data_IF_466386959218
#
_entry.id   IF_466386959218
#
_cell.length_a   1.000
_cell.length_b   1.000
_cell.length_c   1.000
_cell.angle_alpha   90.00
_cell.angle_beta   90.00
_cell.angle_gamma   90.00
#
_symmetry.space_group_name_H-M   'P 1'
#
loop_
_entity.id
_entity.type
_entity.pdbx_description
1 polymer ?
#
# COMPACT_ATOMS: atom_id res chain seq x y z
N UNK A 1 45.89 35.12 -31.04
CA UNK A 1 45.87 34.33 -31.86
C UNK A 1 46.04 32.75 -30.95
N UNK A 2 45.45 31.73 -30.76
CA UNK A 2 45.77 30.69 -29.87
C UNK A 2 45.56 30.99 -28.31
N UNK A 3 44.29 30.87 -27.79
CA UNK A 3 43.20 29.48 -27.15
C UNK A 3 43.85 28.10 -26.23
N UNK A 4 43.13 28.62 -25.31
CA UNK A 4 43.01 27.89 -23.67
C UNK A 4 42.34 26.51 -24.27
N UNK A 5 42.61 25.50 -23.58
CA UNK A 5 41.83 24.15 -23.62
C UNK A 5 42.69 23.44 -22.60
N UNK A 6 41.89 23.59 -21.17
CA UNK A 6 42.69 22.51 -20.19
C UNK A 6 40.63 21.40 -20.31
N UNK A 7 41.14 20.32 -20.96
CA UNK A 7 40.43 19.45 -21.16
C UNK A 7 39.90 18.58 -19.92
N UNK A 8 39.10 18.72 -18.93
CA UNK A 8 38.80 18.64 -17.82
C UNK A 8 38.24 16.97 -18.58
N UNK A 9 38.62 15.52 -18.95
CA UNK A 9 38.51 14.21 -19.06
C UNK A 9 38.30 13.86 -17.40
N UNK A 10 37.01 13.48 -17.17
CA UNK A 10 36.18 12.07 -17.52
C UNK A 10 36.87 11.09 -17.59
N UNK A 11 36.61 9.71 -16.58
CA UNK A 11 36.23 8.65 -16.54
C UNK A 11 37.06 7.98 -15.78
N UNK A 12 36.71 6.34 -14.95
CA UNK A 12 36.78 5.00 -14.97
C UNK A 12 36.93 4.70 -13.12
N UNK A 13 35.98 4.43 -12.58
CA UNK A 13 35.82 3.68 -11.96
C UNK A 13 36.44 2.69 -11.41
N UNK A 14 36.44 1.80 -10.03
CA UNK A 14 36.15 0.63 -9.66
C UNK A 14 34.96 0.70 -8.55
N UNK A 15 34.11 -0.17 -8.40
CA UNK A 15 32.79 -0.62 -7.52
C UNK A 15 33.80 -1.20 -6.13
N UNK A 16 33.73 -1.09 -5.33
CA UNK A 16 33.41 -2.00 -4.24
C UNK A 16 32.36 -2.18 -3.32
N UNK A 17 31.60 -3.44 -4.36
CA UNK A 17 30.60 -4.33 -4.08
C UNK A 17 30.75 -4.87 -2.82
N UNK A 18 30.54 -4.31 -1.61
CA UNK A 18 29.91 -5.54 -0.57
C UNK A 18 28.45 -5.27 -0.19
N UNK A 19 27.70 -6.25 -1.46
CA UNK A 19 26.32 -6.68 -0.98
C UNK A 19 26.26 -7.74 0.06
N UNK A 20 26.04 -7.24 1.58
CA UNK A 20 25.80 -8.32 2.38
C UNK A 20 24.23 -8.79 1.99
N UNK A 21 23.93 -10.31 1.58
CA UNK A 21 22.73 -10.79 2.10
C UNK A 21 22.30 -10.79 3.38
N UNK A 22 21.09 -9.59 3.54
CA UNK A 22 20.30 -9.77 4.15
C UNK A 22 19.26 -10.47 4.67
N UNK A 23 18.81 -11.27 5.17
CA UNK A 23 17.70 -11.93 5.58
C UNK A 23 16.67 -11.29 6.43
N UNK A 24 15.53 -11.02 5.27
CA UNK A 24 14.12 -10.80 5.98
C UNK A 24 13.75 -12.41 6.88
N UNK A 25 13.70 -11.81 8.47
CA UNK A 25 12.69 -12.38 8.90
C UNK A 25 11.57 -12.45 9.48
N UNK A 26 10.16 -12.78 9.64
CA UNK A 26 9.05 -11.87 9.41
C UNK A 26 8.52 -12.93 10.90
N UNK A 27 8.88 -12.47 11.97
CA UNK A 27 8.35 -13.49 13.28
C UNK A 27 7.01 -12.42 13.69
N UNK A 28 6.01 -13.02 13.50
CA UNK A 28 4.78 -12.68 14.04
C UNK A 28 4.30 -13.03 15.45
N UNK A 29 4.40 -12.61 16.46
CA UNK A 29 4.16 -13.29 17.69
C UNK A 29 2.87 -12.57 18.08
N UNK A 30 1.32 -13.63 17.78
CA UNK A 30 0.06 -13.26 18.20
C UNK A 30 -0.28 -13.34 19.62
N UNK A 31 -0.01 -12.42 20.87
CA UNK A 31 -0.23 -12.91 22.21
C UNK A 31 -1.76 -12.85 22.31
N UNK A 32 -2.08 -14.30 22.31
CA UNK A 32 -3.24 -14.26 22.64
C UNK A 32 -3.47 -14.17 24.02
N UNK A 33 -4.42 -13.06 24.70
CA UNK A 33 -4.72 -13.13 26.11
C UNK A 33 -5.46 -13.89 26.73
N UNK A 34 -5.85 -13.38 28.08
CA UNK A 34 -6.17 -14.65 28.98
C UNK A 34 -7.24 -15.37 28.45
N UNK A 35 -7.85 -16.43 27.92
CA UNK A 35 -8.61 -17.45 28.26
C UNK A 35 -10.37 -16.98 28.31
N UNK A 36 -10.64 -17.53 27.28
CA UNK A 36 -12.12 -17.71 26.93
C UNK A 36 -11.95 -19.59 26.84
N UNK A 37 -11.44 -19.83 27.49
CA UNK A 37 -11.05 -21.40 27.83
C UNK A 37 -11.51 -21.90 28.80
N UNK A 38 -11.97 -21.28 29.38
CA UNK A 38 -12.95 -21.55 30.51
C UNK A 38 -14.13 -21.75 30.85
N UNK A 39 -15.05 -20.90 29.45
CA UNK A 39 -16.38 -20.53 29.35
C UNK A 39 -16.53 -22.28 28.38
N UNK A 40 -15.44 -22.20 27.73
CA UNK A 40 -15.67 -23.65 26.49
C UNK A 40 -15.33 -24.87 27.15
N UNK A 41 -15.60 -25.01 28.34
CA UNK A 41 -15.28 -26.82 29.36
C UNK A 41 -16.58 -26.31 30.07
N UNK A 42 -17.27 -25.35 29.94
CA UNK A 42 -19.15 -25.58 30.67
C UNK A 42 -19.83 -25.34 29.53
N UNK A 43 -18.94 -25.34 28.00
CA UNK A 43 -20.37 -25.60 26.79
C UNK A 43 -20.13 -26.93 26.58
N UNK A 44 -18.79 -27.60 27.16
CA UNK A 44 -18.66 -28.53 26.11
C UNK A 44 -19.35 -30.00 27.15
N UNK A 45 -20.56 -29.48 28.13
CA UNK A 45 -21.54 -30.75 28.81
C UNK A 45 -22.72 -30.55 28.01
N UNK A 46 -22.82 -29.61 26.70
CA UNK A 46 -24.09 -29.39 26.23
C UNK A 46 -23.93 -29.92 24.46
N UNK A 47 -24.69 -30.92 24.46
CA UNK A 47 -24.58 -31.76 23.11
C UNK A 47 -25.01 -30.74 21.76
N UNK A 48 -23.57 -30.73 20.56
CA UNK A 48 -23.32 -30.59 19.02
C UNK A 48 -24.46 -28.96 19.08
N UNK A 49 -23.09 -28.31 18.82
CA UNK A 49 -23.59 -27.13 18.07
C UNK A 49 -22.28 -27.21 16.95
N UNK A 50 -22.22 -26.47 15.70
CA UNK A 50 -21.62 -26.57 14.57
C UNK A 50 -20.43 -25.69 14.54
N UNK A 51 -19.20 -26.22 14.08
CA UNK A 51 -17.60 -25.87 13.79
C UNK A 51 -18.05 -24.39 13.34
N UNK A 52 -17.55 -23.59 14.74
CA UNK A 52 -17.49 -21.79 14.90
C UNK A 52 -17.00 -21.41 13.77
N UNK A 53 -17.47 -20.89 12.87
CA UNK A 53 -17.05 -20.42 11.46
C UNK A 53 -15.69 -19.45 11.66
N UNK A 54 -14.70 -19.04 10.64
CA UNK A 54 -13.26 -18.99 10.85
C UNK A 54 -13.99 -16.99 11.16
N UNK A 55 -13.38 -16.35 11.39
CA UNK A 55 -13.47 -15.20 11.32
C UNK A 55 -13.60 -14.54 9.98
N UNK A 56 -15.50 -14.40 9.36
CA UNK A 56 -14.89 -14.13 8.11
C UNK A 56 -14.54 -12.67 7.41
N UNK A 57 -13.59 -12.55 6.39
CA UNK A 57 -12.80 -11.64 6.32
C UNK A 57 -13.73 -10.29 5.78
N UNK A 58 -12.98 -9.60 6.89
CA UNK A 58 -14.13 -8.16 6.52
C UNK A 58 -13.23 -7.28 5.34
N UNK A 59 -14.40 -7.70 3.85
CA UNK A 59 -14.70 -7.34 2.97
C UNK A 59 -13.92 -5.67 2.46
N UNK A 60 -14.50 -4.98 3.88
CA UNK A 60 -14.58 -3.44 3.66
C UNK A 60 -12.87 -3.07 3.75
N UNK A 61 -12.31 -3.99 4.98
CA UNK A 61 -11.01 -3.53 5.34
C UNK A 61 -9.99 -4.10 4.10
N UNK A 62 -10.07 -5.20 3.21
CA UNK A 62 -9.56 -5.44 2.25
C UNK A 62 -9.17 -4.55 0.74
N UNK A 63 -10.72 -4.05 1.08
CA UNK A 63 -11.04 -3.22 -0.60
C UNK A 63 -10.55 -1.66 0.09
N UNK A 64 -10.51 -1.42 1.42
CA UNK A 64 -9.61 -0.18 2.02
C UNK A 64 -8.08 -0.33 1.63
N UNK A 65 -7.43 -1.58 1.89
CA UNK A 65 -6.08 -1.83 1.52
C UNK A 65 -5.90 -1.69 -0.23
N UNK A 66 -6.87 -2.32 -0.61
CA UNK A 66 -6.43 -2.28 -2.30
C UNK A 66 -6.57 -1.01 -2.54
N UNK A 67 -6.98 0.62 -1.63
CA UNK A 67 -6.68 1.45 -2.32
C UNK A 67 -5.74 2.11 -1.73
N UNK A 68 -4.89 1.70 -0.99
CA UNK A 68 -3.76 2.39 -0.26
C UNK A 68 -3.04 3.45 -1.61
N UNK A 69 -2.91 4.37 -1.14
CA UNK A 69 -2.26 5.29 -1.84
C UNK A 69 -0.43 5.11 -1.88
N UNK A 70 -0.18 4.60 -3.70
CA UNK A 70 0.86 3.80 -4.07
C UNK A 70 1.79 5.02 -3.59
N UNK A 71 1.51 6.09 -4.33
CA UNK A 71 2.44 7.37 -4.50
C UNK A 71 2.87 7.98 -3.40
N UNK A 72 2.18 8.02 -2.03
CA UNK A 72 3.11 7.52 -0.35
C UNK A 72 4.09 6.79 -0.16
N UNK A 73 3.59 5.29 -0.58
CA UNK A 73 4.41 4.45 -0.84
C UNK A 73 5.98 4.69 -1.31
N UNK A 74 5.80 5.58 -2.62
CA UNK A 74 6.81 5.54 -3.11
C UNK A 74 7.80 6.62 -2.84
N UNK A 75 6.67 7.86 -2.15
CA UNK A 75 7.57 9.23 -0.76
C UNK A 75 8.47 8.06 0.21
N UNK A 76 7.85 7.18 0.48
CA UNK A 76 7.93 6.32 1.81
C UNK A 76 9.72 5.73 1.07
N UNK A 77 10.14 5.37 0.01
CA UNK A 77 11.19 5.13 -0.99
C UNK A 77 11.97 6.41 -1.38
N UNK A 78 12.18 7.21 -1.31
CA UNK A 78 12.73 8.70 -1.61
C UNK A 78 14.07 8.75 -1.40
N UNK A 79 14.74 8.23 -0.05
CA UNK A 79 15.78 8.39 0.66
C UNK A 79 16.67 6.85 -0.39
N UNK A 80 15.89 5.81 -0.77
CA UNK A 80 16.38 4.82 -1.76
C UNK A 80 16.68 4.76 -3.40
N UNK A 81 15.61 6.43 -3.79
CA UNK A 81 15.44 6.26 -4.90
C UNK A 81 16.60 8.12 -4.89
N UNK A 82 16.87 8.36 -3.75
CA UNK A 82 17.75 9.71 -4.02
C UNK A 82 16.99 10.65 -4.79
N UNK A 83 15.79 10.81 -4.22
CA UNK A 83 14.56 11.88 -5.12
C UNK A 83 15.01 13.45 -4.58
N UNK A 84 15.23 14.06 -5.92
CA UNK A 84 15.48 15.72 -5.68
C UNK A 84 14.20 16.33 -4.88
N UNK A 85 14.88 17.62 -3.80
CA UNK A 85 13.06 17.83 -3.38
C UNK A 85 12.34 18.06 -4.03
N UNK A 86 12.58 18.88 -5.17
CA UNK A 86 12.06 19.39 -5.77
C UNK A 86 10.82 17.96 -6.76
N UNK A 87 11.53 16.96 -7.02
CA UNK A 87 10.66 15.68 -7.14
C UNK A 87 9.64 15.13 -6.24
N UNK A 88 10.04 15.25 -4.74
CA UNK A 88 9.60 15.21 -3.74
C UNK A 88 8.31 15.89 -3.43
N UNK A 89 8.53 17.53 -3.93
CA UNK A 89 7.35 18.23 -3.74
C UNK A 89 6.36 18.00 -4.41
N UNK A 90 6.51 17.61 -6.36
CA UNK A 90 5.73 17.21 -6.65
C UNK A 90 5.06 16.03 -6.75
N UNK A 91 5.52 14.74 -6.41
CA UNK A 91 4.76 13.86 -5.69
C UNK A 91 3.98 14.08 -4.69
N UNK A 92 4.39 14.41 -3.66
CA UNK A 92 3.24 15.18 -2.31
C UNK A 92 2.07 15.74 -3.19
N UNK A 93 2.69 16.74 -4.44
CA UNK A 93 1.41 17.35 -4.24
C UNK A 93 0.14 15.95 -4.96
N UNK A 94 0.76 15.53 -5.99
CA UNK A 94 0.20 14.27 -6.71
C UNK A 94 -0.48 13.01 -5.61
N UNK A 95 0.11 13.12 -4.36
CA UNK A 95 -0.27 12.64 -3.52
C UNK A 95 -1.48 12.68 -2.52
N UNK A 96 -1.25 14.06 -2.32
CA UNK A 96 -2.69 14.66 -1.61
C UNK A 96 -3.81 14.71 -2.90
N UNK A 97 -3.55 15.10 -3.87
CA UNK A 97 -4.70 15.15 -4.75
C UNK A 97 -5.61 13.82 -4.84
N UNK A 98 -4.38 12.75 -4.66
CA UNK A 98 -5.28 11.47 -5.18
C UNK A 98 -5.77 11.18 -3.59
N UNK A 99 -5.48 11.55 -2.21
CA UNK A 99 -6.27 11.18 -1.61
C UNK A 99 -7.38 11.94 -1.14
N UNK A 100 -7.76 13.44 -1.78
CA UNK A 100 -8.53 14.55 -1.81
C UNK A 100 -9.95 13.78 -2.73
N UNK A 101 -9.41 12.86 -4.03
CA UNK A 101 -10.14 12.23 -4.78
C UNK A 101 -10.62 11.09 -4.44
N UNK A 102 -9.98 10.58 -3.38
CA UNK A 102 -10.52 9.35 -2.80
C UNK A 102 -10.98 9.33 -1.81
N UNK A 103 -11.28 10.45 -1.15
CA UNK A 103 -12.02 10.88 -0.03
C UNK A 103 -13.29 10.29 0.10
N UNK A 104 -14.27 10.25 -1.57
CA UNK A 104 -15.38 9.96 -1.48
C UNK A 104 -15.89 8.28 -1.20
N UNK A 105 -14.62 7.85 -2.15
CA UNK A 105 -14.67 5.88 -1.68
C UNK A 105 -14.53 6.21 -0.67
N UNK A 106 -13.69 6.59 0.05
CA UNK A 106 -13.14 6.20 1.97
C UNK A 106 -14.61 6.51 2.89
N UNK A 107 -14.96 7.56 2.54
CA UNK A 107 -16.37 7.75 3.08
C UNK A 107 -17.47 7.03 2.64
N UNK A 108 -17.28 6.36 1.07
CA UNK A 108 -18.74 5.61 1.20
C UNK A 108 -18.89 4.32 1.68
N UNK A 109 -17.13 4.07 1.62
CA UNK A 109 -16.79 2.42 2.53
C UNK A 109 -17.16 2.74 4.08
N UNK A 110 -16.66 3.66 4.95
CA UNK A 110 -17.18 3.99 6.52
C UNK A 110 -18.57 3.71 6.05
N UNK A 111 -19.55 4.63 5.47
CA UNK A 111 -20.92 4.65 5.34
C UNK A 111 -21.38 2.69 5.12
N UNK A 112 -21.38 2.70 4.27
CA UNK A 112 -21.19 1.10 3.77
C UNK A 112 -21.51 0.14 5.37
N UNK A 113 -20.00 0.10 5.88
CA UNK A 113 -19.46 -0.49 7.39
C UNK A 113 -20.76 -0.12 7.99
N UNK A 114 -20.87 1.32 9.02
CA UNK A 114 -21.99 1.53 9.43
C UNK A 114 -23.53 1.21 8.92
N UNK A 115 -23.72 0.83 7.67
CA UNK A 115 -24.98 0.91 7.60
C UNK A 115 -25.06 -0.95 7.36
N UNK A 116 -24.28 -1.71 7.39
CA UNK A 116 -23.97 -3.14 7.31
C UNK A 116 -24.13 -3.78 8.54
N UNK A 117 -24.33 -2.91 9.65
CA UNK A 117 -24.35 -4.15 10.84
C UNK A 117 -23.33 -4.66 11.23
N UNK A 118 -23.70 -5.83 12.29
CA UNK A 118 -22.78 -7.01 12.49
C UNK A 118 -23.00 -8.12 11.70
N UNK A 119 -23.03 -7.98 10.59
CA UNK A 119 -23.58 -9.08 9.38
C UNK A 119 -23.90 -8.87 8.38
N UNK A 120 -23.16 -7.81 7.17
CA UNK A 120 -23.08 -7.41 6.01
C UNK A 120 -23.27 -9.05 5.02
N UNK A 121 -24.27 -9.06 3.99
CA UNK A 121 -23.74 -9.98 2.76
C UNK A 121 -22.67 -9.28 2.18
N UNK A 122 -21.91 -9.89 2.05
CA UNK A 122 -20.02 -9.33 1.33
C UNK A 122 -20.73 -8.87 -0.28
N UNK A 123 -21.30 -9.74 -0.65
CA UNK A 123 -21.56 -9.61 -2.15
C UNK A 123 -22.22 -8.85 -2.36
N UNK A 124 -23.39 -8.21 -1.61
CA UNK A 124 -24.07 -7.06 -1.89
C UNK A 124 -23.30 -5.74 -1.41
N UNK A 125 -22.49 -5.56 -0.59
CA UNK A 125 -21.72 -4.64 -0.17
C UNK A 125 -20.73 -4.38 -1.36
N UNK A 126 -20.11 -5.44 -1.98
CA UNK A 126 -19.36 -5.62 -3.05
C UNK A 126 -19.07 -4.76 -3.97
N UNK A 127 -20.55 -5.25 -4.59
CA UNK A 127 -21.76 -4.91 -5.61
C UNK A 127 -21.56 -3.35 -5.30
N UNK A 128 -22.32 -3.00 -4.16
CA UNK A 128 -22.76 -1.47 -4.67
C UNK A 128 -21.31 -0.86 -4.24
N UNK A 129 -20.45 -1.08 -3.63
CA UNK A 129 -18.97 -0.36 -3.69
C UNK A 129 -18.13 -0.11 -5.36
N UNK A 130 -18.62 -1.46 -6.06
CA UNK A 130 -18.19 -1.74 -7.34
C UNK A 130 -17.47 -0.39 -8.00
N UNK A 131 -18.36 0.59 -8.49
CA UNK A 131 -18.55 1.99 -8.54
C UNK A 131 -17.19 2.84 -8.27
N UNK A 132 -17.77 2.69 -6.92
CA UNK A 132 -16.43 3.65 -6.54
C UNK A 132 -15.13 3.17 -6.50
N UNK A 133 -14.88 1.83 -6.74
CA UNK A 133 -13.64 1.54 -6.49
C UNK A 133 -13.54 0.69 -7.98
N UNK A 134 -13.50 1.09 -8.60
CA UNK A 134 -13.65 1.10 -10.27
C UNK A 134 -12.69 2.69 -10.26
N UNK A 135 -14.02 3.86 -10.12
CA UNK A 135 -13.06 5.35 -9.98
C UNK A 135 -11.78 4.87 -9.22
N UNK A 136 -11.27 4.83 -7.92
CA UNK A 136 -10.95 4.53 -7.02
C UNK A 136 -9.27 3.98 -7.41
N UNK A 137 -9.33 2.97 -8.47
CA UNK A 137 -8.74 2.17 -9.15
C UNK A 137 -7.72 3.06 -10.11
N UNK A 138 -8.82 4.01 -11.13
CA UNK A 138 -8.96 4.72 -12.21
C UNK A 138 -7.82 5.98 -12.16
N UNK A 139 -8.41 6.37 -10.55
CA UNK A 139 -7.41 7.54 -9.89
C UNK A 139 -6.00 7.26 -9.65
N UNK A 140 -5.84 6.00 -9.01
CA UNK A 140 -4.50 5.32 -8.71
C UNK A 140 -3.68 5.06 -10.24
N UNK A 141 -4.22 4.72 -11.35
CA UNK A 141 -3.72 4.36 -12.30
C UNK A 141 -3.17 5.70 -12.83
N UNK A 142 -3.83 7.05 -12.96
CA UNK A 142 -3.63 7.77 -13.52
C UNK A 142 -2.15 8.37 -12.77
N UNK A 143 -2.26 8.66 -11.04
CA UNK A 143 -1.63 9.00 -10.60
C UNK A 143 -0.27 8.59 -10.71
N UNK A 144 -0.14 7.29 -10.70
CA UNK A 144 1.18 6.65 -11.15
C UNK A 144 1.49 6.60 -12.30
N UNK A 145 0.95 6.87 -13.55
CA UNK A 145 1.25 7.64 -14.82
C UNK A 145 1.70 8.91 -14.45
N UNK A 146 1.11 9.86 -13.65
CA UNK A 146 1.70 11.28 -13.10
C UNK A 146 3.59 11.17 -12.58
N UNK A 147 3.30 10.17 -11.35
CA UNK A 147 4.52 10.06 -10.57
C UNK A 147 5.65 9.66 -11.72
N UNK A 148 5.48 8.82 -12.66
CA UNK A 148 6.45 8.50 -13.80
C UNK A 148 6.97 9.13 -14.24
N UNK A 149 6.12 9.87 -14.57
CA UNK A 149 6.50 11.55 -15.44
C UNK A 149 7.55 12.05 -14.45
N UNK A 150 7.36 12.61 -13.33
CA UNK A 150 8.75 12.88 -12.51
C UNK A 150 9.65 12.08 -12.14
N UNK A 151 9.67 10.76 -11.89
CA UNK A 151 10.55 9.92 -11.83
C UNK A 151 11.15 9.42 -13.54
N UNK A 152 12.77 9.72 -12.68
CA UNK A 152 13.41 9.05 -14.29
C UNK A 152 13.38 7.28 -14.20
N UNK A 153 13.80 7.20 -15.38
CA UNK A 153 13.75 5.88 -15.96
C UNK A 153 14.62 4.81 -15.33
N UNK A 154 15.89 5.27 -14.59
CA UNK A 154 16.60 5.02 -13.28
C UNK A 154 15.63 4.63 -11.97
N UNK A 155 15.42 5.74 -11.42
CA UNK A 155 14.59 5.66 -10.26
C UNK A 155 13.38 5.37 -10.25
N UNK A 156 12.41 4.93 -11.98
CA UNK A 156 11.15 3.99 -11.82
C UNK A 156 11.80 2.50 -11.83
N UNK A 157 13.09 2.09 -12.07
CA UNK A 157 13.83 0.62 -12.15
C UNK A 157 14.14 -0.02 -10.71
N UNK A 158 13.92 1.17 -10.05
CA UNK A 158 14.59 0.45 -8.43
C UNK A 158 13.10 0.81 -7.33
N UNK A 159 12.19 1.09 -8.18
CA UNK A 159 10.31 0.62 -7.79
C UNK A 159 10.45 -0.85 -7.02
N UNK A 160 9.77 -1.48 -5.96
CA UNK A 160 9.18 -2.84 -6.39
C UNK A 160 8.29 -2.67 -7.17
N UNK A 161 7.76 -4.53 -7.75
CA UNK A 161 7.25 -5.02 -9.04
C UNK A 161 5.84 -4.52 -8.65
N UNK A 162 5.40 -4.57 -6.92
CA UNK A 162 4.56 -4.25 -6.66
C UNK A 162 4.11 -2.52 -7.05
N UNK A 163 4.46 -1.98 -6.90
CA UNK A 163 4.57 -0.48 -8.04
C UNK A 163 4.29 -0.29 -9.28
N UNK A 164 4.87 -1.11 -9.71
CA UNK A 164 4.75 -1.20 -11.57
C UNK A 164 3.78 -1.69 -11.93
#
# INVERSE_FOLDING_TARGET
RYLYAVNGRFGATVSSGVSVPFQIALQAHLTLGPGQTRERLRVAREPAAAPEAAPEPDVVAELARSLTNPVALILSLRDSLNLAPEQVSRLQTIADSLDADNRPVADSLRLARETAGERPDPALLAAQLEPQLAAGRANIRRALEQARSVLTPEQWGKLPPALK
#
